data_IF_808701220409
#
_entry.id   IF_808701220409
#
_cell.length_a   1.000
_cell.length_b   1.000
_cell.length_c   1.000
_cell.angle_alpha   90.00
_cell.angle_beta   90.00
_cell.angle_gamma   90.00
#
_symmetry.space_group_name_H-M   'P 1'
#
loop_
_entity.id
_entity.type
_entity.pdbx_description
1 polymer ?
#
# COMPACT_ATOMS: atom_id res chain seq x y z
N UNK A 1 -7.61 6.38 -1.43
CA UNK A 1 -8.04 6.39 -0.23
C UNK A 1 -8.29 7.66 0.43
N UNK A 2 -9.01 7.87 1.59
CA UNK A 2 -9.61 9.26 2.00
C UNK A 2 -7.64 9.69 2.74
N UNK A 3 -7.06 8.85 2.71
CA UNK A 3 -5.88 9.35 3.20
C UNK A 3 -4.35 9.56 2.34
N UNK A 4 -4.99 9.97 0.85
CA UNK A 4 -3.59 9.92 -0.19
C UNK A 4 -4.15 11.68 -0.80
N UNK A 5 -3.34 12.23 -0.19
CA UNK A 5 -3.11 14.14 0.05
C UNK A 5 -2.16 14.27 -1.62
N UNK A 6 -2.23 13.50 -2.18
CA UNK A 6 -0.75 13.57 -3.30
C UNK A 6 -1.86 14.06 -4.55
N UNK A 7 -1.13 15.34 -5.31
CA UNK A 7 -2.03 15.82 -6.34
C UNK A 7 -2.24 14.49 -7.44
N UNK A 8 -3.43 15.22 -8.01
CA UNK A 8 -3.55 14.00 -9.27
C UNK A 8 -2.57 14.65 -10.72
N UNK A 9 -2.86 13.46 -11.73
CA UNK A 9 -1.83 13.92 -13.00
C UNK A 9 -2.52 15.16 -13.79
N UNK A 10 -3.91 14.74 -13.68
CA UNK A 10 -4.72 16.15 -14.30
C UNK A 10 -5.39 17.26 -13.02
N UNK A 11 -4.68 17.41 -12.23
CA UNK A 11 -4.89 18.51 -11.43
C UNK A 11 -6.70 18.10 -10.93
N UNK A 12 -7.37 17.26 -11.52
CA UNK A 12 -8.95 17.20 -10.95
C UNK A 12 -9.02 15.99 -9.93
N UNK A 13 -10.17 16.23 -9.30
CA UNK A 13 -10.72 15.42 -8.33
C UNK A 13 -10.36 14.05 -8.17
N UNK A 14 -10.26 13.08 -7.11
CA UNK A 14 -10.14 12.00 -6.82
C UNK A 14 -11.63 11.14 -6.92
N UNK A 15 -12.30 11.70 -7.96
CA UNK A 15 -13.92 11.46 -8.09
C UNK A 15 -13.70 10.21 -8.59
N UNK A 16 -14.35 9.10 -8.48
CA UNK A 16 -14.67 8.20 -9.24
C UNK A 16 -14.49 8.25 -10.98
N UNK A 17 -15.81 9.29 -11.26
CA UNK A 17 -15.42 9.19 -12.94
C UNK A 17 -14.39 10.19 -13.24
N UNK A 18 -13.03 11.47 -12.49
CA UNK A 18 -12.10 11.20 -13.03
C UNK A 18 -11.24 10.27 -13.22
N UNK A 19 -10.98 9.84 -12.05
CA UNK A 19 -10.22 8.01 -12.04
C UNK A 19 -10.69 7.10 -13.17
N UNK A 20 -11.55 7.63 -13.70
CA UNK A 20 -12.35 6.15 -14.92
C UNK A 20 -11.89 7.33 -16.03
N UNK A 21 -11.89 8.55 -16.51
CA UNK A 21 -10.95 9.38 -17.49
C UNK A 21 -9.57 9.03 -17.23
N UNK A 22 -8.73 9.19 -16.25
CA UNK A 22 -7.39 9.02 -16.31
C UNK A 22 -7.08 7.44 -16.59
N UNK A 23 -7.76 6.63 -16.16
CA UNK A 23 -7.53 5.31 -16.62
C UNK A 23 -7.90 5.20 -18.14
N UNK A 24 -8.85 5.44 -18.61
CA UNK A 24 -9.25 5.16 -20.29
C UNK A 24 -8.55 5.47 -21.53
N UNK A 25 -7.74 7.22 -20.53
CA UNK A 25 -6.37 7.52 -21.41
C UNK A 25 -5.49 6.94 -21.36
N UNK A 26 -4.69 6.00 -20.51
CA UNK A 26 -3.68 5.06 -20.50
C UNK A 26 -4.28 3.67 -21.31
N UNK A 27 -5.17 3.56 -21.64
CA UNK A 27 -5.47 2.89 -23.22
C UNK A 27 -5.91 3.37 -24.27
N UNK A 28 -5.60 5.00 -24.15
CA UNK A 28 -6.28 5.78 -25.64
C UNK A 28 -7.18 6.08 -25.96
N UNK A 29 -8.32 5.27 -25.03
CA UNK A 29 -9.70 5.96 -24.77
C UNK A 29 -9.85 7.40 -24.77
N UNK A 30 -10.72 7.95 -25.01
CA UNK A 30 -11.94 8.62 -24.61
C UNK A 30 -12.94 8.47 -23.21
N UNK A 31 -13.28 8.29 -22.52
CA UNK A 31 -14.69 7.94 -21.10
C UNK A 31 -15.51 8.19 -21.69
N UNK A 32 -16.47 7.20 -21.59
CA UNK A 32 -18.08 7.03 -22.21
C UNK A 32 -18.81 6.70 -21.29
N UNK A 33 -19.84 6.73 -20.36
CA UNK A 33 -20.58 5.78 -20.30
C UNK A 33 -20.79 4.31 -20.43
N UNK A 34 -20.97 4.01 -22.05
CA UNK A 34 -21.08 2.68 -22.34
C UNK A 34 -19.58 1.80 -22.14
N UNK A 35 -18.11 2.40 -21.64
CA UNK A 35 -17.18 2.11 -21.71
C UNK A 35 -16.68 1.89 -19.91
N UNK A 36 -17.93 2.10 -18.91
CA UNK A 36 -17.31 2.30 -18.01
C UNK A 36 -16.76 0.87 -17.38
N UNK A 37 -18.18 -0.30 -17.76
CA UNK A 37 -17.94 -1.73 -17.31
C UNK A 37 -16.30 -2.31 -18.34
N UNK A 38 -16.18 -1.78 -19.17
CA UNK A 38 -14.86 -2.51 -19.76
C UNK A 38 -13.81 -1.64 -19.19
N UNK A 39 -13.18 -0.45 -18.88
CA UNK A 39 -12.59 0.24 -18.26
C UNK A 39 -12.91 -0.33 -16.26
N UNK A 40 -13.44 -0.09 -15.89
CA UNK A 40 -13.53 -1.32 -14.44
C UNK A 40 -12.95 -2.59 -14.89
N UNK A 41 -13.38 -3.25 -15.47
CA UNK A 41 -12.89 -4.87 -15.82
C UNK A 41 -11.12 -4.75 -16.17
N UNK A 42 -10.76 -4.05 -16.87
CA UNK A 42 -9.42 -3.52 -17.04
C UNK A 42 -8.89 -3.52 -15.95
N UNK A 43 -8.79 -2.25 -15.23
CA UNK A 43 -8.82 -1.79 -13.56
C UNK A 43 -8.62 -3.05 -13.26
N UNK A 44 -9.36 -3.95 -12.77
CA UNK A 44 -9.33 -5.02 -11.92
C UNK A 44 -8.12 -6.29 -12.40
N UNK A 45 -8.28 -5.87 -13.40
CA UNK A 45 -7.08 -7.27 -14.46
C UNK A 45 -5.36 -6.25 -13.92
N UNK A 46 -5.32 -5.24 -14.31
CA UNK A 46 -4.15 -4.26 -13.82
C UNK A 46 -3.94 -4.85 -12.42
N UNK A 47 -4.79 -4.34 -11.51
CA UNK A 47 -4.53 -4.70 -10.28
C UNK A 47 -4.54 -5.93 -9.80
N UNK A 48 -4.87 -7.21 -10.30
CA UNK A 48 -4.80 -8.31 -9.77
C UNK A 48 -3.40 -8.49 -10.37
N UNK A 49 -2.69 -8.46 -11.69
CA UNK A 49 -1.57 -8.69 -11.91
C UNK A 49 -0.48 -7.88 -11.00
N UNK A 50 -0.43 -6.60 -10.74
CA UNK A 50 0.30 -5.80 -9.62
C UNK A 50 0.42 -6.44 -8.34
N UNK A 51 -0.79 -6.74 -7.88
CA UNK A 51 -0.78 -7.64 -6.69
C UNK A 51 -0.01 -9.04 -6.77
N UNK A 52 -0.27 -9.86 -7.92
CA UNK A 52 0.35 -11.07 -8.20
C UNK A 52 1.85 -10.86 -8.47
N UNK A 53 2.60 -9.82 -8.59
CA UNK A 53 4.03 -9.43 -9.21
C UNK A 53 4.28 -8.75 -7.75
N UNK A 54 3.91 -8.30 -6.79
CA UNK A 54 4.62 -7.68 -5.33
C UNK A 54 4.55 -9.22 -4.87
N UNK A 55 3.60 -10.28 -4.76
CA UNK A 55 3.25 -11.48 -4.08
C UNK A 55 4.33 -12.04 -4.30
N UNK A 56 4.81 -12.42 -6.10
CA UNK A 56 5.77 -13.04 -6.14
C UNK A 56 7.05 -12.70 -5.73
N UNK A 57 7.12 -11.30 -6.19
CA UNK A 57 8.69 -10.54 -5.33
C UNK A 57 8.87 -10.85 -3.74
N UNK A 58 7.65 -10.66 -2.92
CA UNK A 58 7.99 -10.74 -1.60
C UNK A 58 7.89 -12.33 -1.51
N UNK A 59 7.82 -13.38 -1.95
CA UNK A 59 7.93 -14.72 -2.00
C UNK A 59 8.98 -15.08 -2.52
N UNK A 60 9.56 -14.69 -3.11
CA UNK A 60 11.04 -14.44 -3.82
C UNK A 60 11.97 -14.70 -2.83
N UNK A 61 12.31 -13.01 -2.10
CA UNK A 61 13.14 -12.62 -1.34
C UNK A 61 12.55 -13.36 -0.08
N UNK A 62 11.80 -14.19 0.40
CA UNK A 62 11.88 -15.06 1.41
C UNK A 62 12.20 -16.38 1.44
N UNK A 63 12.18 -16.83 -0.01
CA UNK A 63 12.66 -18.02 -0.10
C UNK A 63 14.45 -17.80 0.03
N UNK A 64 14.75 -17.07 -1.01
CA UNK A 64 15.86 -16.60 -0.84
C UNK A 64 17.03 -16.82 0.41
N UNK A 65 16.17 -15.56 1.34
CA UNK A 65 16.79 -15.40 2.86
C UNK A 65 16.62 -15.94 4.05
N UNK A 66 15.47 -16.55 3.93
CA UNK A 66 14.86 -16.74 5.50
C UNK A 66 14.45 -18.80 5.01
N UNK A 67 15.12 -19.19 5.80
CA UNK A 67 15.05 -20.63 5.94
C UNK A 67 13.51 -21.33 6.59
N UNK A 68 12.91 -20.13 7.19
CA UNK A 68 11.57 -20.79 7.78
C UNK A 68 10.46 -19.57 8.29
N UNK A 69 9.27 -19.91 7.11
CA UNK A 69 8.57 -18.30 6.92
C UNK A 69 8.01 -17.85 8.46
N UNK A 70 7.58 -19.09 9.34
CA UNK A 70 6.36 -18.82 10.21
C UNK A 70 7.31 -17.81 11.36
N UNK A 71 8.67 -17.44 11.45
CA UNK A 71 9.25 -16.87 11.98
C UNK A 71 9.35 -15.27 11.59
N UNK A 72 8.71 -15.34 10.35
CA UNK A 72 8.29 -14.01 9.84
C UNK A 72 7.38 -13.17 10.31
N UNK A 73 7.59 -12.09 10.55
CA UNK A 73 6.51 -10.89 11.08
C UNK A 73 6.11 -9.69 10.22
N UNK A 74 5.33 -9.42 9.36
CA UNK A 74 5.32 -8.34 8.14
C UNK A 74 4.94 -7.24 9.07
N UNK A 75 5.76 -6.11 9.18
CA UNK A 75 5.15 -4.99 9.26
C UNK A 75 4.59 -3.99 8.35
N UNK A 76 3.28 -3.57 7.91
CA UNK A 76 2.91 -2.95 7.03
C UNK A 76 3.32 -1.02 7.35
N UNK A 77 3.53 -0.51 6.53
CA UNK A 77 3.29 1.18 6.50
C UNK A 77 3.59 1.78 5.31
N UNK A 78 3.45 3.08 5.47
CA UNK A 78 3.18 4.04 4.52
C UNK A 78 1.34 3.72 3.83
N UNK A 79 1.50 4.34 2.24
CA UNK A 79 -0.16 4.00 1.80
C UNK A 79 -0.17 2.54 1.40
N UNK A 80 1.13 1.83 0.98
CA UNK A 80 0.95 0.61 0.73
C UNK A 80 0.80 -0.32 1.68
N UNK A 81 0.55 0.03 2.84
CA UNK A 81 -0.14 -0.99 3.79
C UNK A 81 -0.99 -1.94 3.66
N UNK A 82 -2.36 -1.37 3.00
CA UNK A 82 -3.16 -2.18 2.36
C UNK A 82 -3.09 -3.46 1.26
N UNK A 83 -1.93 -3.26 0.76
CA UNK A 83 -1.49 -3.99 -0.86
C UNK A 83 -1.46 -4.83 0.15
N UNK A 84 0.32 -4.70 1.24
CA UNK A 84 0.61 -6.11 1.63
C UNK A 84 0.26 -6.74 2.59
N UNK A 85 -1.47 -5.67 3.41
CA UNK A 85 -2.17 -6.26 4.46
C UNK A 85 -2.63 -7.66 3.63
N UNK A 86 -3.45 -7.33 2.57
CA UNK A 86 -3.86 -8.38 2.11
C UNK A 86 -3.31 -9.51 1.56
N UNK A 87 -1.76 -9.09 0.95
CA UNK A 87 -0.68 -10.58 0.99
C UNK A 87 -0.52 -11.26 1.97
N UNK A 88 -0.35 -11.07 2.80
CA UNK A 88 -0.58 -11.13 4.06
C UNK A 88 -1.45 -12.42 4.73
N UNK A 89 -2.36 -11.62 4.66
CA UNK A 89 -4.06 -12.81 4.80
C UNK A 89 -4.32 -13.54 3.37
N UNK A 90 -3.94 -13.46 2.47
CA UNK A 90 -3.87 -14.52 1.37
C UNK A 90 -3.46 -15.63 1.79
N UNK A 91 -1.82 -15.36 1.92
CA UNK A 91 -0.77 -16.77 2.42
C UNK A 91 -1.08 -16.61 3.92
N UNK A 92 -1.62 -16.08 4.67
CA UNK A 92 -1.56 -16.35 6.29
C UNK A 92 -0.70 -16.36 6.92
N UNK A 93 -0.35 -15.17 6.90
CA UNK A 93 1.25 -14.76 6.88
C UNK A 93 1.07 -13.63 8.36
N UNK A 94 2.04 -13.51 9.40
CA UNK A 94 1.68 -12.50 10.61
C UNK A 94 1.71 -11.41 9.87
N UNK A 95 0.78 -10.19 10.45
CA UNK A 95 0.72 -9.13 9.94
C UNK A 95 0.70 -7.56 10.93
N UNK A 96 1.73 -7.22 11.20
CA UNK A 96 0.76 -5.92 12.00
C UNK A 96 0.99 -4.87 11.61
N UNK A 97 0.18 -3.93 11.55
CA UNK A 97 0.34 -2.36 11.37
C UNK A 97 0.99 -1.40 12.23
N UNK A 98 1.80 -0.86 11.61
CA UNK A 98 3.26 -0.08 12.38
C UNK A 98 1.94 1.08 13.00
N UNK A 99 1.26 1.53 13.06
CA UNK A 99 0.73 2.89 13.54
C UNK A 99 -0.06 2.00 14.89
N UNK A 100 -0.44 0.87 14.83
CA UNK A 100 -0.61 -0.26 16.37
C UNK A 100 -0.07 -0.68 16.98
N UNK A 101 1.17 -0.93 16.33
CA UNK A 101 2.49 -1.23 16.94
C UNK A 101 2.71 0.20 18.08
N UNK A 102 3.21 1.15 17.66
CA UNK A 102 3.75 2.34 18.06
C UNK A 102 2.22 3.03 19.07
N UNK A 103 1.41 3.15 18.65
CA UNK A 103 0.53 3.56 19.32
C UNK A 103 0.25 2.58 20.92
N UNK A 104 0.50 1.51 20.43
CA UNK A 104 0.49 0.64 21.85
C UNK A 104 1.75 1.25 22.78
N UNK A 105 3.13 1.51 21.94
CA UNK A 105 4.04 1.52 22.66
C UNK A 105 4.32 2.94 23.51
N UNK A 106 3.60 4.16 22.71
CA UNK A 106 3.61 5.71 23.44
C UNK A 106 2.15 6.17 23.83
N UNK A 107 1.28 4.85 24.17
CA UNK A 107 0.21 5.72 24.69
C UNK A 107 -0.78 6.71 24.46
N UNK A 108 0.02 7.18 22.85
CA UNK A 108 -0.88 8.13 22.07
C UNK A 108 -1.70 7.47 20.89
N UNK A 109 -2.88 8.12 20.74
CA UNK A 109 -3.33 8.02 19.19
C UNK A 109 -2.85 8.78 18.69
N UNK A 110 -1.44 8.38 17.18
CA UNK A 110 -1.40 9.29 16.27
C UNK A 110 -1.89 9.07 14.94
N UNK A 111 -2.52 9.68 14.28
CA UNK A 111 -2.95 9.34 12.98
C UNK A 111 -2.06 9.52 11.98
N UNK A 112 -1.58 8.82 10.80
CA UNK A 112 -0.99 9.17 10.05
C UNK A 112 0.18 9.29 10.56
N UNK A 113 1.04 8.34 11.24
CA UNK A 113 2.30 7.90 11.48
C UNK A 113 2.99 7.35 10.74
N UNK A 114 2.21 6.22 9.35
CA UNK A 114 3.06 5.35 9.48
C UNK A 114 2.82 5.93 7.63
N UNK A 115 2.34 7.47 7.67
CA UNK A 115 3.03 7.73 6.32
C UNK A 115 4.33 8.40 6.05
N UNK A 116 4.72 9.12 7.74
CA UNK A 116 5.94 9.39 7.93
C UNK A 116 6.85 8.36 9.09
N UNK A 117 6.67 7.55 8.69
CA UNK A 117 7.16 6.00 9.13
C UNK A 117 9.19 5.86 8.92
N UNK A 118 9.94 6.32 7.78
CA UNK A 118 11.05 6.73 7.53
C UNK A 118 11.50 7.77 8.54
N UNK A 119 10.75 8.94 9.05
CA UNK A 119 11.54 10.25 9.41
C UNK A 119 11.24 9.95 10.73
N UNK A 120 10.03 9.48 11.40
CA UNK A 120 9.93 8.86 12.52
C UNK A 120 10.68 7.83 12.99
N UNK A 121 11.24 6.83 12.44
CA UNK A 121 12.22 5.29 12.62
C UNK A 121 13.39 6.05 12.79
N UNK A 122 13.87 7.40 11.78
CA UNK A 122 15.39 8.02 11.82
C UNK A 122 15.16 8.54 13.21
N UNK A 123 14.47 9.16 13.60
CA UNK A 123 14.13 10.14 14.61
C UNK A 123 14.60 9.11 15.86
N UNK A 124 13.86 7.87 16.21
CA UNK A 124 14.07 7.07 16.97
C UNK A 124 15.16 6.34 17.29
N UNK A 125 15.97 6.09 16.26
CA UNK A 125 17.33 5.64 15.98
C UNK A 125 18.08 6.63 16.50
N UNK A 126 17.95 8.30 16.12
CA UNK A 126 18.78 9.12 16.77
C UNK A 126 19.05 9.39 18.27
N UNK A 127 17.83 9.02 18.43
CA UNK A 127 17.45 8.88 20.14
C UNK A 127 18.11 7.87 20.97
N UNK A 128 18.11 6.84 20.10
CA UNK A 128 18.62 5.75 21.02
C UNK A 128 20.49 6.09 20.98
N UNK A 129 21.01 6.79 20.05
CA UNK A 129 22.23 7.26 19.71
C UNK A 129 22.65 8.09 20.58
N UNK A 130 22.37 8.97 21.11
CA UNK A 130 22.21 10.20 22.01
C UNK A 130 22.07 9.64 23.65
N UNK A 131 21.82 8.58 23.84
CA UNK A 131 21.47 8.06 25.19
C UNK A 131 22.71 6.94 25.31
#
# INVERSE_FOLDING_TARGET
PKDDYSETADGRSKSEINSLKRISRIFGMDYTNKQKKLIISLSKKIMTEHFNQISYTINYHINKNFKNIKDLHFVGMGIGKKIIKKICNKNKWHYTDLEKTLNNSFRNNIDGLSNTAPSLLLSLLLKKYNE
#
